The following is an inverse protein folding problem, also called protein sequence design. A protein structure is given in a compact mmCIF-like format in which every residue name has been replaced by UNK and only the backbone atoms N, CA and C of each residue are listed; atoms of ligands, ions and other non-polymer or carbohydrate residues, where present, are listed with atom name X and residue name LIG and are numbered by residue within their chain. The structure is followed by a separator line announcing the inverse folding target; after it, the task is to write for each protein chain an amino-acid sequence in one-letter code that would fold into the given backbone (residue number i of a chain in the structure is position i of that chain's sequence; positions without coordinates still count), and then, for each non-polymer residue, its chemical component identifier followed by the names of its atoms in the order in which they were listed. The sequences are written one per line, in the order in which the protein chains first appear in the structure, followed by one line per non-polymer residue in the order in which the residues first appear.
data_IF_831485907399
#
_entry.id   IF_831485907399
#
_cell.length_a   1.000
_cell.length_b   1.000
_cell.length_c   1.000
_cell.angle_alpha   90.00
_cell.angle_beta   90.00
_cell.angle_gamma   90.00
#
_symmetry.space_group_name_H-M   'P 1'
#
loop_
_entity.id
_entity.type
_entity.pdbx_description
1 polymer ?
#
# COMPACT_ATOMS: atom_id res chain seq x y z
N UNK A 1 -8.02 -14.65 -6.44
CA UNK A 1 -8.13 -15.06 -4.95
C UNK A 1 -10.05 -14.06 -4.89
N UNK A 2 -10.42 -14.48 -4.84
CA UNK A 2 -12.36 -13.84 -4.33
C UNK A 2 -12.19 -13.18 -2.93
N UNK A 3 -11.19 -12.13 -3.26
CA UNK A 3 -10.72 -11.47 -1.59
C UNK A 3 -12.16 -10.74 -1.29
N UNK A 4 -12.74 -11.13 0.00
CA UNK A 4 -14.04 -11.04 0.24
C UNK A 4 -14.15 -9.35 1.00
N UNK A 5 -12.78 -8.52 1.51
CA UNK A 5 -12.59 -7.29 1.51
C UNK A 5 -12.17 -6.42 0.32
N UNK A 6 -12.06 -6.80 -0.97
CA UNK A 6 -11.94 -6.02 -2.01
C UNK A 6 -13.44 -5.61 -2.95
N UNK A 7 -13.94 -4.45 -3.09
CA UNK A 7 -15.05 -4.60 -4.38
C UNK A 7 -14.20 -3.60 -4.94
N UNK A 8 -15.78 -2.88 -5.95
CA UNK A 8 -16.00 -1.51 -6.91
C UNK A 8 -14.13 -1.51 -7.92
N UNK A 9 -13.68 -2.75 -7.62
CA UNK A 9 -12.06 -3.01 -8.58
C UNK A 9 -12.83 -2.24 -9.98
N UNK A 10 -11.62 -1.39 -10.29
CA UNK A 10 -11.58 -0.28 -11.54
C UNK A 10 -10.34 -0.10 -12.16
N UNK A 11 -9.76 -0.65 -13.25
CA UNK A 11 -8.37 -0.29 -13.37
C UNK A 11 -8.48 0.76 -14.44
N UNK A 12 -7.77 2.10 -13.82
CA UNK A 12 -6.97 3.33 -14.15
C UNK A 12 -5.74 3.50 -14.94
N UNK A 13 -5.79 2.56 -15.98
CA UNK A 13 -4.30 2.54 -16.57
C UNK A 13 -3.16 3.36 -16.28
N UNK A 14 -2.21 3.24 -15.79
CA UNK A 14 -1.36 1.94 -15.11
C UNK A 14 -1.87 1.54 -14.16
N UNK A 15 -2.57 2.36 -13.37
CA UNK A 15 -3.11 1.89 -11.44
C UNK A 15 -4.85 1.10 -11.27
N UNK A 16 -4.72 0.42 -10.65
CA UNK A 16 -5.49 -0.32 -9.61
C UNK A 16 -6.76 0.28 -8.72
N UNK A 17 -7.43 0.52 -8.46
CA UNK A 17 -8.56 0.91 -7.67
C UNK A 17 -9.74 0.30 -7.54
N UNK A 18 -9.38 0.18 -5.56
CA UNK A 18 -11.13 -0.15 -5.35
C UNK A 18 -11.06 -0.13 -4.05
N UNK A 19 -12.20 0.13 -3.50
CA UNK A 19 -12.53 0.31 -2.00
C UNK A 19 -12.24 -1.23 -1.31
N UNK A 20 -11.85 -0.74 -0.02
CA UNK A 20 -11.26 -2.08 0.82
C UNK A 20 -11.47 -2.23 2.12
N UNK A 21 -11.89 -3.09 3.08
CA UNK A 21 -12.24 -3.18 4.14
C UNK A 21 -10.88 -3.65 4.95
N UNK A 22 -10.92 -2.83 6.14
CA UNK A 22 -9.25 -3.28 7.35
C UNK A 22 -10.13 -2.98 8.61
N UNK A 23 -9.48 -3.67 9.56
CA UNK A 23 -9.97 -3.99 10.72
C UNK A 23 -10.44 -2.53 11.27
N UNK A 24 -9.66 -1.34 11.15
CA UNK A 24 -9.90 -0.36 12.60
C UNK A 24 -10.32 0.80 11.76
N UNK A 25 -9.91 1.23 10.37
CA UNK A 25 -10.76 2.28 9.70
C UNK A 25 -11.53 1.66 8.40
N UNK A 26 -12.26 0.32 8.90
CA UNK A 26 -13.07 -0.03 8.36
C UNK A 26 -13.70 0.32 6.81
N UNK A 27 -13.87 1.21 6.12
CA UNK A 27 -13.30 1.39 5.07
C UNK A 27 -12.30 2.43 3.96
N UNK A 28 -11.64 1.76 3.19
CA UNK A 28 -10.80 2.79 2.94
C UNK A 28 -10.63 2.56 1.68
N UNK A 29 -10.16 3.57 0.01
CA UNK A 29 -9.94 3.45 -0.95
C UNK A 29 -8.38 3.17 -0.77
N UNK A 30 -8.05 2.15 -1.47
CA UNK A 30 -6.83 1.44 -2.17
C UNK A 30 -6.41 1.83 -3.64
N UNK A 31 -5.37 2.14 -3.74
CA UNK A 31 -4.40 1.62 -5.28
C UNK A 31 -3.24 1.21 -4.95
N UNK A 32 -2.99 0.26 -6.41
CA UNK A 32 -1.60 -0.32 -6.65
C UNK A 32 -1.33 -0.76 -7.71
N UNK A 33 0.07 -0.74 -7.87
CA UNK A 33 0.45 -0.62 -9.21
C UNK A 33 1.90 -1.31 -9.10
N UNK A 34 2.33 -1.45 -10.34
CA UNK A 34 3.66 -1.75 -10.53
C UNK A 34 4.38 -0.89 -11.39
N UNK A 35 5.06 -0.13 -10.80
CA UNK A 35 5.79 1.26 -11.57
C UNK A 35 6.57 1.47 -10.96
N UNK A 36 8.03 2.13 -11.65
CA UNK A 36 8.90 2.95 -11.40
C UNK A 36 10.13 1.79 -10.75
N UNK A 37 10.23 0.71 -10.71
CA UNK A 37 10.82 -0.04 -10.30
C UNK A 37 10.41 -0.40 -8.77
N UNK A 38 8.86 -0.89 -8.27
CA UNK A 38 8.29 -1.07 -7.20
C UNK A 38 7.22 -1.70 -7.51
N UNK A 39 6.81 -2.58 -6.56
CA UNK A 39 5.56 -3.12 -6.53
C UNK A 39 4.74 -2.34 -5.46
N UNK A 40 3.98 -1.35 -5.50
CA UNK A 40 3.06 -0.76 -5.27
C UNK A 40 1.63 -0.62 -4.35
N UNK A 41 1.53 -0.47 -3.28
CA UNK A 41 0.28 -0.38 -2.62
C UNK A 41 -0.08 1.12 -2.05
N UNK A 42 -1.25 1.62 -1.71
CA UNK A 42 -1.31 2.66 -0.73
C UNK A 42 -3.19 2.90 -0.64
N UNK A 43 -2.87 3.13 0.63
CA UNK A 43 -4.71 3.10 1.50
C UNK A 43 -4.93 4.28 2.11
N UNK A 44 -6.02 4.80 1.77
CA UNK A 44 -6.58 6.13 2.48
C UNK A 44 -7.53 6.26 3.05
N UNK A 45 -8.24 6.71 3.93
CA UNK A 45 -9.41 5.82 4.62
C UNK A 45 -10.28 6.90 4.18
N UNK A 46 -11.71 6.33 3.84
CA UNK A 46 -12.51 6.94 3.69
C UNK A 46 -13.23 7.85 4.52
N UNK A 47 -13.66 7.68 5.39
CA UNK A 47 -13.41 8.90 6.55
C UNK A 47 -12.43 9.56 6.63
N UNK A 48 -11.91 10.87 6.26
CA UNK A 48 -10.66 11.09 6.00
C UNK A 48 -10.22 11.64 7.52
N UNK A 49 -10.77 11.44 8.94
CA UNK A 49 -10.41 11.92 10.34
C UNK A 49 -9.46 10.97 10.90
N UNK A 50 -9.14 9.12 10.18
CA UNK A 50 -8.33 8.46 10.73
C UNK A 50 -6.89 8.39 10.25
N UNK A 51 -5.77 7.94 10.45
CA UNK A 51 -4.54 7.48 9.67
C UNK A 51 -4.87 5.90 9.98
N UNK A 52 -4.75 4.93 8.85
CA UNK A 52 -4.17 3.73 8.93
C UNK A 52 -3.64 3.48 10.05
N UNK A 53 -4.11 2.32 10.53
CA UNK A 53 -3.57 1.81 12.04
C UNK A 53 -2.63 1.01 11.66
N UNK A 54 -0.98 0.12 12.65
CA UNK A 54 -0.37 -0.41 12.36
C UNK A 54 -0.95 -1.79 11.93
N UNK A 55 -2.20 -2.23 12.77
CA UNK A 55 -2.68 -3.55 12.19
C UNK A 55 -3.31 -2.91 10.90
N UNK A 56 -3.96 -2.28 10.43
CA UNK A 56 -4.69 -2.05 9.20
C UNK A 56 -3.56 -2.04 7.87
N UNK A 57 -2.08 -1.89 8.35
CA UNK A 57 -1.11 -1.81 7.38
C UNK A 57 -0.68 -3.45 7.37
N UNK A 58 -0.47 -3.92 8.56
CA UNK A 58 -0.20 -5.74 8.28
C UNK A 58 -1.70 -6.24 7.53
N UNK A 59 -3.08 -5.83 7.55
CA UNK A 59 -3.99 -6.12 6.81
C UNK A 59 -3.98 -5.80 5.43
N UNK A 60 -3.14 -4.77 5.04
CA UNK A 60 -2.52 -4.63 3.88
C UNK A 60 -1.41 -5.18 3.44
N UNK A 61 -0.85 -5.21 4.03
CA UNK A 61 0.36 -6.35 3.74
C UNK A 61 0.02 -7.77 3.37
N UNK A 62 -0.75 -8.20 3.61
CA UNK A 62 -1.02 -10.15 4.15
C UNK A 62 -2.19 -9.99 2.58
N UNK A 63 -2.66 -8.72 2.30
CA UNK A 63 -3.80 -8.76 1.28
C UNK A 63 -2.66 -8.88 0.10
N UNK A 64 -1.74 -7.66 -0.19
CA UNK A 64 -0.90 -7.57 -1.22
C UNK A 64 0.27 -8.36 -1.66
N UNK A 65 0.66 -8.86 -0.15
CA UNK A 65 2.52 -9.14 -0.40
C UNK A 65 1.75 -10.56 0.07
N UNK A 66 3.10 -11.67 -0.83
CA UNK A 66 3.31 -13.02 0.09
C UNK A 66 3.56 -12.90 1.18
N UNK A 67 3.21 -13.72 2.53
CA UNK A 67 3.86 -14.25 4.05
C UNK A 67 5.17 -13.80 3.93
N UNK A 68 5.82 -14.28 2.83
CA UNK A 68 7.43 -14.25 2.91
C UNK A 68 8.29 -13.24 2.40
N UNK A 69 7.33 -11.94 2.09
CA UNK A 69 7.53 -10.68 1.07
C UNK A 69 7.70 -9.79 1.88
N UNK A 70 9.10 -9.35 1.93
CA UNK A 70 8.89 -7.78 2.91
C UNK A 70 8.22 -6.44 1.98
N UNK A 71 7.70 -5.58 2.69
CA UNK A 71 7.26 -4.34 2.41
C UNK A 71 7.89 -3.50 3.42
N UNK A 72 7.53 -2.30 2.41
CA UNK A 72 8.23 -1.29 3.30
C UNK A 72 7.47 0.23 3.39
N UNK A 73 7.33 0.48 4.73
CA UNK A 73 6.80 1.49 4.59
C UNK A 73 8.39 3.02 4.81
N UNK A 74 8.17 3.93 3.61
CA UNK A 74 9.28 4.69 3.63
C UNK A 74 9.01 6.28 4.12
N UNK A 75 9.91 7.29 4.89
CA UNK A 75 9.60 8.55 4.80
C UNK A 75 11.09 8.97 3.89
N UNK A 76 10.17 9.43 2.85
CA UNK A 76 11.02 10.11 1.73
C UNK A 76 11.52 11.05 2.25
N UNK A 77 12.53 11.58 1.42
CA UNK A 77 13.39 13.07 1.32
C UNK A 77 12.09 14.07 1.53
N UNK A 78 12.21 15.44 2.37
CA UNK A 78 11.12 16.03 2.25
C UNK A 78 10.95 16.78 1.01
N UNK A 79 12.34 16.86 -0.06
CA UNK A 79 12.12 17.55 -1.55
C UNK A 79 11.51 16.67 -2.39
N UNK A 80 11.28 15.51 -1.78
CA UNK A 80 10.59 14.25 -2.39
C UNK A 80 9.07 13.90 -1.95
N UNK A 81 8.55 14.74 -1.33
CA UNK A 81 7.49 14.28 -0.20
C UNK A 81 6.36 14.88 -0.74
N UNK A 82 5.50 13.86 -1.61
CA UNK A 82 4.38 14.37 -2.37
C UNK A 82 3.13 13.67 -1.43
N UNK A 83 2.48 14.31 -0.90
CA UNK A 83 1.26 14.49 0.11
C UNK A 83 -0.10 14.66 -1.19
N UNK A 84 -0.73 14.12 -1.55
CA UNK A 84 -1.96 14.75 -2.36
C UNK A 84 -2.71 13.87 -2.02
N UNK A 85 -2.65 13.14 -1.42
CA UNK A 85 -4.02 12.32 0.03
C UNK A 85 -4.29 12.56 1.05
N UNK A 86 -5.05 13.01 1.85
CA UNK A 86 -4.81 13.19 3.20
C UNK A 86 -4.78 11.65 3.79
N UNK A 87 -4.17 11.80 4.97
CA UNK A 87 -3.93 9.98 5.58
C UNK A 87 -3.56 9.00 5.09
N UNK A 88 -3.23 9.35 4.08
CA UNK A 88 -2.96 8.08 3.16
C UNK A 88 -1.63 7.42 3.14
N UNK A 89 -1.51 5.90 3.74
CA UNK A 89 -0.36 5.36 3.93
C UNK A 89 0.30 4.20 3.05
N UNK A 90 1.27 4.10 2.43
CA UNK A 90 1.77 3.24 1.12
C UNK A 90 3.08 2.26 1.98
N UNK A 91 2.73 0.78 1.02
CA UNK A 91 3.65 0.00 1.44
C UNK A 91 4.56 0.09 -0.26
N UNK A 92 5.61 -0.24 0.07
CA UNK A 92 6.86 -0.63 -1.62
C UNK A 92 7.50 -1.47 -1.03
N UNK A 93 7.46 -2.12 -2.63
CA UNK A 93 8.48 -3.30 -2.45
C UNK A 93 9.54 -3.11 -3.76
N UNK A 94 10.64 -3.10 -3.85
CA UNK A 94 11.59 -3.46 -5.09
C UNK A 94 11.42 -4.50 -6.08
N UNK A 95 11.43 -4.28 -7.37
CA UNK A 95 11.13 -5.41 -7.97
C UNK A 95 12.58 -6.05 -8.28
N UNK A 96 12.47 -7.53 -7.98
CA UNK A 96 13.64 -7.90 -7.81
C UNK A 96 14.85 -7.59 -7.09
N UNK A 97 15.07 -7.16 -6.11
CA UNK A 97 15.70 -7.01 -5.19
C UNK A 97 15.49 -6.87 -3.95
N UNK A 98 15.98 -7.84 -2.97
CA UNK A 98 16.26 -7.23 -1.51
C UNK A 98 16.83 -6.52 -1.09
N UNK A 99 16.57 -5.82 0.22
CA UNK A 99 16.80 -5.03 0.82
C UNK A 99 18.28 -5.10 1.63
N UNK A 100 18.22 -6.56 2.34
CA UNK A 100 19.49 -7.14 2.60
C UNK A 100 20.82 -7.17 1.52
N UNK A 101 20.54 -6.70 0.69
CA UNK A 101 21.62 -6.97 -0.42
C UNK A 101 22.26 -5.69 -0.51
N UNK A 102 21.74 -4.35 0.03
CA UNK A 102 22.47 -3.46 0.36
C UNK A 102 22.90 -3.21 1.65
N UNK A 103 22.97 -4.15 2.83
CA UNK A 103 23.86 -3.93 3.71
C UNK A 103 24.68 -5.40 4.02
N UNK A 104 24.59 -6.03 3.12
CA UNK A 104 25.40 -7.44 2.94
C UNK A 104 26.96 -7.03 2.35
N UNK A 105 27.70 -7.13 3.44
CA UNK A 105 29.25 -6.37 2.86
C UNK A 105 29.71 -7.93 2.12
#
# INVERSE_FOLDING_TARGET
MENHRIWNHKVMFPVHVAAIKLPDCVTCSVIWDCADGYEHVSVSPQKRYNVPTWNDMCTLKDIFFDDEEEAYQIHPKKSQYVNGVENCLHLWKPIGHEIDELVTK
#
